data_IF_336769596462
#
_entry.id   IF_336769596462
#
_cell.length_a   1.000
_cell.length_b   1.000
_cell.length_c   1.000
_cell.angle_alpha   90.00
_cell.angle_beta   90.00
_cell.angle_gamma   90.00
#
_symmetry.space_group_name_H-M   'P 1'
#
loop_
_entity.id
_entity.type
_entity.pdbx_description
1 polymer ?
#
# COMPACT_ATOMS: atom_id res chain seq x y z
N UNK A 1 1.85 -13.10 6.31
CA UNK A 1 0.51 -11.89 6.98
C UNK A 1 -0.37 -12.03 6.73
N UNK A 2 -1.24 -11.47 7.73
CA UNK A 2 -2.94 -11.22 7.32
C UNK A 2 -3.41 -9.84 7.55
N UNK A 3 -3.72 -9.95 6.62
CA UNK A 3 -4.70 -8.41 6.51
C UNK A 3 -5.86 -8.43 6.64
N UNK A 4 -7.14 -7.41 6.92
CA UNK A 4 -8.19 -7.11 6.37
C UNK A 4 -8.28 -5.81 5.28
N UNK A 5 -9.89 -6.24 4.78
CA UNK A 5 -10.07 -4.69 3.78
C UNK A 5 -11.33 -5.18 3.42
N UNK A 6 -11.98 -4.48 3.14
CA UNK A 6 -13.39 -3.84 2.74
C UNK A 6 -13.40 -4.47 1.46
N UNK A 7 -14.15 -5.60 0.85
CA UNK A 7 -14.55 -5.74 -0.48
C UNK A 7 -14.94 -4.97 -1.49
N UNK A 8 -15.74 -3.80 -1.14
CA UNK A 8 -16.11 -2.51 -1.81
C UNK A 8 -15.08 -1.81 -2.65
N UNK A 9 -14.14 -1.31 -1.34
CA UNK A 9 -12.91 -0.90 -1.73
C UNK A 9 -11.80 -1.60 -2.34
N UNK A 10 -11.81 -2.95 -2.24
CA UNK A 10 -11.29 -3.83 -3.30
C UNK A 10 -11.60 -4.00 -4.74
N UNK A 11 -12.73 -3.96 -4.50
CA UNK A 11 -13.60 -3.96 -6.26
C UNK A 11 -13.34 -2.91 -6.62
N UNK A 12 -13.43 -1.57 -5.88
CA UNK A 12 -13.60 -0.11 -6.36
C UNK A 12 -12.02 0.06 -7.05
N UNK A 13 -10.78 -0.10 -6.17
CA UNK A 13 -9.58 -0.38 -7.11
C UNK A 13 -9.48 -1.11 -8.15
N UNK A 14 -9.96 -1.76 -8.50
CA UNK A 14 -9.63 -2.89 -9.48
C UNK A 14 -10.79 -2.14 -10.74
N UNK A 15 -11.27 -1.43 -10.25
CA UNK A 15 -12.46 -0.83 -11.66
C UNK A 15 -11.87 0.16 -11.89
N UNK A 16 -11.22 1.20 -10.84
CA UNK A 16 -10.61 2.72 -11.18
C UNK A 16 -9.06 2.45 -11.60
N UNK A 17 -8.24 1.34 -11.26
CA UNK A 17 -6.57 1.39 -11.55
C UNK A 17 -6.38 0.07 -11.99
N UNK A 18 -7.54 -0.47 -12.09
CA UNK A 18 -6.82 -2.17 -12.41
C UNK A 18 -5.84 -2.78 -11.65
N UNK A 19 -5.76 -3.19 -10.55
CA UNK A 19 -4.93 -3.79 -9.95
C UNK A 19 -5.64 -4.31 -8.74
N UNK A 20 -5.23 -5.13 -8.24
CA UNK A 20 -6.40 -6.13 -7.10
C UNK A 20 -5.01 -5.40 -6.06
N UNK A 21 -5.87 -5.56 -4.68
CA UNK A 21 -5.19 -4.75 -3.62
C UNK A 21 -4.68 -5.61 -2.93
N UNK A 22 -5.44 -7.33 -3.13
CA UNK A 22 -4.49 -7.78 -2.32
C UNK A 22 -3.55 -8.13 -3.62
N UNK A 23 -2.89 -8.26 -4.57
CA UNK A 23 -1.66 -8.17 -5.39
C UNK A 23 -0.80 -7.38 -5.20
N UNK A 24 -1.57 -6.03 -4.99
CA UNK A 24 -0.51 -4.95 -4.03
C UNK A 24 0.11 -5.08 -3.07
N UNK A 25 -0.53 -5.88 -1.97
CA UNK A 25 -0.06 -6.34 -0.41
C UNK A 25 1.00 -7.63 -0.54
N UNK A 26 1.38 -8.04 -1.70
CA UNK A 26 2.01 -8.84 -1.77
C UNK A 26 3.72 -7.95 -1.11
N UNK A 27 3.81 -6.56 -1.66
CA UNK A 27 4.93 -5.74 -1.31
C UNK A 27 5.79 -5.89 0.13
N UNK A 28 4.90 -6.82 1.41
CA UNK A 28 5.10 -6.92 2.60
C UNK A 28 5.73 -7.74 2.13
N UNK A 29 5.79 -8.87 1.82
CA UNK A 29 6.42 -9.81 1.89
C UNK A 29 8.24 -9.43 1.91
N UNK A 30 8.55 -8.29 1.18
CA UNK A 30 9.67 -7.85 1.09
C UNK A 30 9.94 -6.80 1.87
N UNK A 31 11.54 -5.85 1.52
CA UNK A 31 11.51 -4.77 2.60
C UNK A 31 10.30 -3.44 2.06
N UNK A 32 9.88 -3.06 2.76
CA UNK A 32 8.90 -2.11 2.61
C UNK A 32 9.87 -0.34 3.00
N UNK A 33 9.62 0.89 2.52
CA UNK A 33 9.73 1.85 3.02
C UNK A 33 8.48 2.52 3.31
N UNK A 34 8.30 3.12 4.31
CA UNK A 34 6.50 3.64 5.29
C UNK A 34 6.58 4.79 5.98
N UNK A 35 5.59 5.39 5.50
CA UNK A 35 5.62 6.66 6.06
C UNK A 35 4.44 7.50 6.95
N UNK A 36 3.67 7.82 7.16
CA UNK A 36 2.43 8.92 7.67
C UNK A 36 2.13 8.67 6.80
N UNK A 37 0.66 8.99 6.57
CA UNK A 37 -0.18 9.68 5.36
C UNK A 37 -0.93 10.91 5.87
N UNK A 38 -0.26 12.14 5.68
CA UNK A 38 -0.74 13.43 6.05
C UNK A 38 -1.46 14.09 5.21
N UNK A 39 -2.01 13.52 3.92
CA UNK A 39 -2.41 14.31 3.05
C UNK A 39 -4.08 15.00 3.65
N UNK A 40 -4.65 14.67 4.47
CA UNK A 40 -5.72 15.19 5.09
C UNK A 40 -5.54 14.72 6.82
N UNK A 41 -6.61 14.73 7.34
CA UNK A 41 -7.22 14.29 9.03
C UNK A 41 -7.95 12.75 8.17
N UNK A 42 -7.87 11.91 8.87
CA UNK A 42 -8.78 10.49 8.56
C UNK A 42 -9.29 10.45 9.82
N UNK A 43 -9.31 10.90 11.18
CA UNK A 43 -9.81 10.30 12.02
C UNK A 43 -8.68 9.02 12.59
N UNK A 44 -7.93 8.60 12.14
CA UNK A 44 -6.96 7.55 12.27
C UNK A 44 -5.50 7.83 11.67
N UNK A 45 -4.49 7.02 12.15
CA UNK A 45 -3.44 7.08 11.78
C UNK A 45 -3.22 6.60 10.41
N UNK A 46 -3.39 6.63 9.34
CA UNK A 46 -2.77 6.07 7.82
C UNK A 46 -1.43 6.10 7.39
N UNK A 47 -0.85 4.95 7.25
CA UNK A 47 0.43 4.82 6.53
C UNK A 47 0.31 4.61 5.41
N UNK A 48 1.61 4.96 4.61
CA UNK A 48 1.71 4.97 2.84
C UNK A 48 3.28 3.97 2.94
N UNK A 49 2.71 2.63 2.51
CA UNK A 49 4.33 2.14 2.33
C UNK A 49 4.22 1.31 0.73
N UNK A 50 5.70 1.96 0.05
CA UNK A 50 5.90 1.52 -0.92
C UNK A 50 7.26 0.31 -0.86
N UNK A 51 6.92 -0.73 -1.90
CA UNK A 51 7.83 -1.55 -2.41
C UNK A 51 7.04 -1.97 -3.50
N UNK A 52 7.73 -3.52 -3.83
CA UNK A 52 8.10 -4.11 -4.97
C UNK A 52 7.17 -5.34 -5.03
N UNK A 53 6.21 -6.19 -5.84
CA UNK A 53 5.86 -7.21 -5.93
C UNK A 53 6.16 -7.87 -7.49
N UNK A 54 6.48 -9.10 -7.71
CA UNK A 54 6.62 -9.40 -8.92
C UNK A 54 7.23 -8.45 -10.01
N UNK A 55 8.05 -7.56 -9.64
CA UNK A 55 8.73 -6.78 -10.64
C UNK A 55 8.16 -5.75 -10.42
N UNK A 56 6.70 -4.98 -10.12
CA UNK A 56 5.74 -3.56 -10.12
C UNK A 56 6.18 -3.05 -8.70
N UNK A 57 6.47 -2.43 -8.98
CA UNK A 57 6.27 -1.16 -7.84
C UNK A 57 4.81 -0.67 -7.01
N UNK A 58 4.60 -0.92 -5.98
CA UNK A 58 3.34 -0.46 -5.68
C UNK A 58 3.60 -0.07 -4.59
N UNK A 59 2.17 1.08 -4.05
CA UNK A 59 2.31 2.06 -3.05
C UNK A 59 0.99 1.43 -2.57
N UNK A 60 0.76 1.44 -1.20
CA UNK A 60 -0.01 0.72 -0.11
C UNK A 60 -0.60 1.64 0.51
N UNK A 61 -2.19 2.07 1.23
CA UNK A 61 -1.91 2.78 1.86
C UNK A 61 -3.11 1.90 3.33
N UNK A 62 -2.54 2.00 4.13
CA UNK A 62 -3.25 0.94 5.24
C UNK A 62 -3.48 1.70 6.66
N UNK A 63 -3.73 0.90 7.63
CA UNK A 63 -4.11 1.45 8.68
C UNK A 63 -3.91 -0.19 9.66
N UNK A 64 -3.85 0.40 11.47
CA UNK A 64 -3.80 -1.08 12.01
C UNK A 64 -5.45 -1.00 12.56
N UNK A 65 -5.88 -1.63 12.99
CA UNK A 65 -7.23 -2.36 13.73
C UNK A 65 -7.35 -3.10 14.64
N UNK A 66 -6.95 -2.87 16.14
CA UNK A 66 -6.52 -4.04 16.94
C UNK A 66 -5.69 -4.89 17.07
N UNK A 67 -4.74 -4.34 16.02
CA UNK A 67 -2.47 -4.71 15.97
C UNK A 67 -3.24 -5.58 14.13
N UNK A 68 -4.18 -6.14 14.28
CA UNK A 68 -4.40 -6.21 12.64
C UNK A 68 -4.61 -5.18 11.48
N UNK A 69 -3.68 -5.47 10.39
CA UNK A 69 -3.34 -4.34 9.59
C UNK A 69 -4.66 -4.55 8.83
N UNK A 70 -4.77 -3.44 8.48
CA UNK A 70 -6.27 -2.92 7.19
C UNK A 70 -5.71 -2.45 6.38
N UNK A 71 -6.09 -2.92 4.56
CA UNK A 71 -5.49 -2.50 3.71
C UNK A 71 -6.99 -1.47 2.96
N UNK A 72 -6.45 -0.05 2.57
CA UNK A 72 -7.34 0.69 2.62
C UNK A 72 -7.49 1.41 1.26
N UNK A 73 -6.33 1.37 0.42
CA UNK A 73 -6.38 1.61 -1.11
C UNK A 73 -5.02 1.24 -1.97
N UNK A 74 -4.88 1.13 -2.77
CA UNK A 74 -3.43 0.76 -3.08
C UNK A 74 -3.44 1.33 -4.92
N UNK A 75 -2.17 1.55 -5.36
CA UNK A 75 -2.22 2.10 -7.06
C UNK A 75 -0.33 1.40 -7.52
N UNK A 76 -0.15 1.72 -8.43
CA UNK A 76 1.35 1.30 -8.99
C UNK A 76 2.15 2.59 -8.60
N UNK A 77 3.23 2.74 -7.99
CA UNK A 77 4.32 3.28 -7.96
C UNK A 77 4.76 4.10 -9.12
N UNK A 78 5.09 5.34 -9.54
CA UNK A 78 5.47 5.77 -10.47
C UNK A 78 6.78 5.79 -10.26
N UNK A 79 7.60 6.23 -11.15
CA UNK A 79 9.43 6.68 -11.34
C UNK A 79 9.73 7.43 -10.10
N UNK A 80 8.95 8.32 -9.52
CA UNK A 80 9.54 8.81 -8.04
C UNK A 80 9.55 7.80 -6.88
N UNK A 81 8.42 7.22 -6.98
CA UNK A 81 8.37 6.45 -5.59
C UNK A 81 9.44 4.79 -5.74
N UNK A 82 9.33 4.69 -7.22
CA UNK A 82 10.34 3.61 -7.17
C UNK A 82 12.04 3.95 -6.95
N UNK A 83 12.38 5.58 -7.24
CA UNK A 83 14.00 6.02 -7.34
C UNK A 83 13.81 6.15 -5.68
N UNK A 84 13.17 6.81 -5.22
CA UNK A 84 12.66 6.96 -3.66
C UNK A 84 13.38 5.36 -2.71
N UNK A 85 12.29 4.36 -3.00
CA UNK A 85 12.34 3.00 -2.79
C UNK A 85 14.00 2.45 -2.97
N UNK A 86 14.50 2.49 -4.15
CA UNK A 86 15.68 1.76 -4.18
C UNK A 86 16.89 2.77 -4.00
N UNK A 87 16.80 4.15 -3.70
CA UNK A 87 17.55 5.04 -2.88
C UNK A 87 17.65 4.36 -1.44
N UNK A 88 16.64 4.34 -0.60
CA UNK A 88 16.41 3.69 0.42
C UNK A 88 16.70 2.47 0.73
N UNK A 89 17.11 1.42 -0.17
CA UNK A 89 17.40 0.53 -0.05
C UNK A 89 18.92 0.15 0.03
N UNK A 90 19.54 1.62 -0.38
CA UNK A 90 21.05 1.03 -1.06
C UNK A 90 21.57 1.49 -0.07
#
# INVERSE_FOLDING_TARGET
MDFEWDEGKREQVLRQRGIDLLDAALIFEGPVITRVDRRRDYGEVRLISVGMADGQCYVVVHTSRDGVPRLITAWKGGRREQTRYQASLA
#
